data_IF_265375971562
#
_entry.id   IF_265375971562
#
_cell.length_a   1.000
_cell.length_b   1.000
_cell.length_c   1.000
_cell.angle_alpha   90.00
_cell.angle_beta   90.00
_cell.angle_gamma   90.00
#
_symmetry.space_group_name_H-M   'P 1'
#
loop_
_entity.id
_entity.type
_entity.pdbx_description
1 polymer ?
#
# COMPACT_ATOMS: atom_id res chain seq x y z
N UNK A 1 -27.30 0.78 7.59
CA UNK A 1 -26.21 0.83 8.20
C UNK A 1 -24.45 1.25 6.81
N UNK A 2 -24.05 2.12 7.30
CA UNK A 2 -22.72 2.71 6.59
C UNK A 2 -21.83 1.94 6.40
N UNK A 3 -21.31 2.11 5.38
CA UNK A 3 -20.23 1.05 4.46
C UNK A 3 -18.91 0.93 5.79
N UNK A 4 -18.46 -0.32 6.12
CA UNK A 4 -17.49 -0.18 6.49
C UNK A 4 -16.34 -0.23 5.58
N UNK A 5 -15.33 1.28 5.85
CA UNK A 5 -14.30 1.47 5.05
C UNK A 5 -13.17 0.51 5.53
N UNK A 6 -12.59 0.01 4.70
CA UNK A 6 -11.41 -1.56 4.72
C UNK A 6 -10.04 -0.63 4.31
N UNK A 7 -9.34 -0.39 4.77
CA UNK A 7 -8.25 -0.43 4.40
C UNK A 7 -6.66 -1.65 4.59
N UNK A 8 -6.63 -2.11 3.21
CA UNK A 8 -5.48 -3.41 3.16
C UNK A 8 -4.04 -2.75 2.66
N UNK A 9 -3.03 -2.74 3.27
CA UNK A 9 -1.80 -2.12 2.69
C UNK A 9 -0.76 -3.55 2.86
N UNK A 10 0.10 -3.62 1.98
CA UNK A 10 1.28 -4.61 1.91
C UNK A 10 2.11 -3.88 1.34
N UNK A 11 3.48 -3.58 2.31
CA UNK A 11 4.55 -3.04 2.63
C UNK A 11 6.12 -3.83 2.25
N UNK A 12 6.43 -3.68 1.07
CA UNK A 12 7.70 -4.31 0.72
C UNK A 12 8.87 -3.31 1.46
N UNK A 13 9.83 -4.33 2.27
CA UNK A 13 11.27 -3.63 2.38
C UNK A 13 12.64 -4.74 2.18
N UNK A 14 13.96 -4.48 2.24
CA UNK A 14 15.35 -4.91 2.14
C UNK A 14 14.93 -5.66 3.70
N UNK A 15 14.74 -4.67 4.70
CA UNK A 15 15.17 -5.32 6.04
C UNK A 15 14.33 -4.11 6.71
N UNK A 16 13.68 -4.08 8.53
CA UNK A 16 12.69 -3.44 9.16
C UNK A 16 13.67 -2.12 9.38
N UNK A 17 14.98 -2.15 9.44
CA UNK A 17 15.54 -0.80 9.36
C UNK A 17 15.41 0.15 8.36
N UNK A 18 14.40 -0.27 7.06
CA UNK A 18 14.42 0.34 6.31
C UNK A 18 12.86 0.93 5.18
N UNK A 19 12.54 2.26 5.48
CA UNK A 19 11.57 2.45 4.52
C UNK A 19 11.20 1.66 3.52
N UNK A 20 10.03 1.00 3.13
CA UNK A 20 9.56 -0.05 2.33
C UNK A 20 10.18 0.57 0.44
N UNK A 21 10.54 -0.20 0.05
CA UNK A 21 10.37 0.01 -1.32
C UNK A 21 9.30 0.37 -2.29
N UNK A 22 8.44 -0.49 -1.70
CA UNK A 22 7.08 -0.23 -2.74
C UNK A 22 6.25 -0.61 -1.31
N UNK A 23 4.47 -0.07 -1.85
CA UNK A 23 3.73 -0.20 -1.26
C UNK A 23 2.55 -0.43 -1.72
N UNK A 24 1.37 -0.97 -1.42
CA UNK A 24 0.58 -1.78 -2.27
C UNK A 24 -0.61 -1.32 -1.58
N UNK A 25 -1.64 -0.38 -1.62
CA UNK A 25 -2.76 -0.02 -1.11
C UNK A 25 -3.88 -0.28 -1.75
N UNK A 26 -5.20 -1.14 -0.65
CA UNK A 26 -6.57 -1.54 -0.94
C UNK A 26 -7.16 -0.77 -0.27
N UNK A 27 -8.15 0.35 -0.97
CA UNK A 27 -9.07 0.73 -0.06
C UNK A 27 -10.20 0.33 -0.71
N UNK A 28 -11.44 0.13 0.31
CA UNK A 28 -12.22 -0.63 -0.22
C UNK A 28 -13.90 -0.13 1.01
N UNK A 29 -14.47 0.68 0.21
CA UNK A 29 -16.00 1.30 1.27
C UNK A 29 -16.84 -0.16 1.87
N UNK A 30 -16.72 -0.96 0.97
CA UNK A 30 -17.52 -2.24 1.37
C UNK A 30 -17.01 -3.35 1.06
N UNK A 31 -16.30 -4.65 2.42
CA UNK A 31 -15.92 -5.83 2.25
C UNK A 31 -16.97 -6.73 2.29
N UNK A 32 -17.58 -7.84 1.77
CA UNK A 32 -18.14 -8.94 2.21
C UNK A 32 -17.22 -10.24 2.47
N UNK A 33 -16.28 -9.63 3.12
CA UNK A 33 -15.41 -10.76 3.58
C UNK A 33 -14.68 -10.69 4.78
N UNK A 34 -14.94 -11.48 5.87
CA UNK A 34 -14.18 -11.33 6.64
C UNK A 34 -12.72 -11.23 6.70
N UNK A 35 -12.29 -10.81 8.29
CA UNK A 35 -11.01 -10.03 8.09
C UNK A 35 -9.90 -11.85 8.36
N UNK A 36 -10.63 -12.72 8.42
CA UNK A 36 -9.56 -14.10 8.52
C UNK A 36 -9.54 -14.21 7.24
N UNK A 37 -10.53 -14.30 6.23
CA UNK A 37 -10.28 -14.79 4.99
C UNK A 37 -9.25 -13.61 4.06
N UNK A 38 -8.75 -11.99 4.59
CA UNK A 38 -8.27 -11.50 3.69
C UNK A 38 -6.66 -12.18 4.47
N UNK A 39 -6.68 -12.29 5.82
CA UNK A 39 -5.23 -12.59 6.31
C UNK A 39 -4.66 -13.98 6.05
N UNK A 40 -5.97 -14.96 5.58
CA UNK A 40 -5.09 -16.18 4.83
C UNK A 40 -5.07 -16.16 3.40
N UNK A 41 -5.80 -15.11 2.73
CA UNK A 41 -5.33 -14.55 1.18
C UNK A 41 -4.06 -13.87 1.47
N UNK A 42 -3.66 -12.58 2.31
CA UNK A 42 -2.71 -12.29 2.55
C UNK A 42 -1.28 -12.98 2.76
N UNK A 43 -1.69 -13.77 3.96
CA UNK A 43 -0.87 -14.87 4.10
C UNK A 43 -0.09 -15.40 3.11
N UNK A 44 -0.85 -16.10 1.95
CA UNK A 44 -0.32 -16.47 1.12
C UNK A 44 0.77 -15.91 0.52
N UNK A 45 1.22 -14.22 0.48
CA UNK A 45 2.13 -13.63 -0.33
C UNK A 45 3.51 -13.72 0.83
N UNK A 46 3.51 -13.89 1.81
CA UNK A 46 4.61 -14.00 2.74
C UNK A 46 5.22 -15.48 2.49
N UNK A 47 4.45 -17.18 1.75
CA UNK A 47 4.60 -18.34 1.18
C UNK A 47 5.02 -18.56 -0.30
N UNK A 48 4.56 -17.25 -0.65
CA UNK A 48 4.54 -17.47 -2.12
C UNK A 48 5.80 -18.27 -3.03
N UNK A 49 5.24 -19.66 -3.38
CA UNK A 49 5.97 -20.18 -4.49
C UNK A 49 7.36 -20.21 -4.11
N UNK A 50 8.14 -21.11 -3.63
CA UNK A 50 9.60 -22.55 -4.04
C UNK A 50 10.05 -21.37 -3.75
N UNK A 51 10.57 -20.18 -3.26
CA UNK A 51 11.66 -19.22 -3.42
C UNK A 51 11.93 -19.33 -1.64
N UNK A 52 13.44 -19.16 -1.56
CA UNK A 52 13.91 -18.72 -0.20
C UNK A 52 13.12 -18.38 1.02
N UNK A 53 12.61 -18.78 1.85
CA UNK A 53 12.06 -17.97 3.01
C UNK A 53 12.26 -16.57 3.12
N UNK A 54 11.53 -15.63 3.23
CA UNK A 54 11.81 -14.06 3.40
C UNK A 54 12.36 -14.03 4.98
N UNK A 55 13.51 -13.59 4.76
CA UNK A 55 14.67 -13.50 6.04
C UNK A 55 13.45 -12.73 7.35
N UNK A 56 12.43 -12.19 7.05
CA UNK A 56 11.29 -11.91 8.02
C UNK A 56 10.22 -11.30 7.40
N UNK A 57 9.26 -12.00 7.72
CA UNK A 57 8.00 -11.42 7.57
C UNK A 57 6.86 -11.25 8.72
N UNK A 58 6.16 -9.73 8.76
CA UNK A 58 5.51 -9.52 9.57
C UNK A 58 3.75 -9.51 9.30
N UNK A 59 3.24 -10.41 9.23
CA UNK A 59 1.52 -9.76 8.86
C UNK A 59 1.13 -9.29 10.75
N UNK A 60 0.44 -8.19 10.02
CA UNK A 60 -0.09 -7.30 11.35
C UNK A 60 -2.19 -7.19 10.55
N UNK A 61 -2.86 -6.84 11.77
CA UNK A 61 -4.41 -6.72 11.46
C UNK A 61 -4.66 -5.53 12.50
N UNK A 62 -4.89 -4.72 12.43
CA UNK A 62 -5.76 -3.35 12.93
C UNK A 62 -6.78 -3.35 12.79
N UNK A 63 -7.83 -3.96 13.53
CA UNK A 63 -9.72 -3.39 13.29
C UNK A 63 -9.47 -2.19 14.48
N UNK A 64 -10.20 -1.37 14.26
CA UNK A 64 -9.94 0.01 14.42
C UNK A 64 -11.63 0.49 14.78
N UNK A 65 -12.53 0.61 15.38
CA UNK A 65 -13.53 1.70 15.72
C UNK A 65 -13.53 2.71 15.30
N UNK A 66 -13.21 3.62 14.91
CA UNK A 66 -13.64 5.28 15.50
C UNK A 66 -14.51 5.71 15.41
N UNK A 67 -15.00 5.36 17.05
CA UNK A 67 -15.73 6.43 17.65
C UNK A 67 -15.77 7.96 18.17
N UNK A 68 -15.71 9.11 17.02
CA UNK A 68 -15.92 9.91 17.38
C UNK A 68 -17.43 10.62 16.40
N UNK A 69 -18.19 10.22 17.10
CA UNK A 69 -19.78 11.14 17.45
C UNK A 69 -20.81 10.70 16.20
N UNK A 70 -20.00 10.18 14.84
CA UNK A 70 -20.53 10.05 13.50
C UNK A 70 -20.11 8.09 13.13
N UNK A 71 -21.64 7.51 13.23
CA UNK A 71 -21.65 6.59 12.17
C UNK A 71 -21.11 5.55 11.41
N UNK A 72 -19.36 4.93 11.71
CA UNK A 72 -18.93 4.56 10.84
C UNK A 72 -17.89 3.52 11.57
N UNK A 73 -18.01 2.31 10.81
CA UNK A 73 -16.39 1.51 11.21
C UNK A 73 -15.52 1.17 10.62
N UNK A 74 -14.16 1.25 11.01
CA UNK A 74 -13.17 1.08 10.26
C UNK A 74 -11.99 0.05 10.46
N UNK A 75 -11.83 -0.52 9.50
CA UNK A 75 -10.50 -1.73 9.24
C UNK A 75 -9.36 -1.67 8.58
N UNK A 76 -7.94 -1.70 9.20
CA UNK A 76 -6.65 -1.39 8.89
C UNK A 76 -6.00 -2.95 8.96
N UNK A 77 -5.74 -3.02 7.31
CA UNK A 77 -4.88 -4.82 7.60
C UNK A 77 -3.55 -4.34 6.96
N UNK A 78 -2.38 -4.17 7.67
CA UNK A 78 -1.21 -3.58 7.31
C UNK A 78 -0.52 -5.19 6.86
N UNK A 79 -0.24 -6.00 6.65
CA UNK A 79 0.87 -6.90 5.76
C UNK A 79 2.82 -6.11 5.92
N UNK A 80 3.49 -6.22 6.37
CA UNK A 80 4.88 -6.22 6.12
C UNK A 80 6.19 -7.04 5.60
N UNK A 81 6.14 -7.07 4.46
CA UNK A 81 7.27 -8.20 3.90
C UNK A 81 8.68 -7.98 3.88
N UNK A 82 9.63 -8.42 4.92
CA UNK A 82 10.86 -7.88 4.30
C UNK A 82 11.70 -9.42 3.43
N UNK A 83 12.51 -8.98 2.71
CA UNK A 83 13.36 -9.87 1.71
C UNK A 83 14.93 -9.58 2.33
N UNK A 84 15.63 -10.56 2.87
CA UNK A 84 17.23 -10.17 3.36
C UNK A 84 18.14 -10.47 1.98
N UNK A 85 17.04 -10.70 0.53
CA UNK A 85 17.87 -11.18 -0.69
C UNK A 85 17.81 -9.56 -1.20
N UNK A 86 19.36 -9.38 -1.24
CA UNK A 86 20.33 -8.33 -2.20
C UNK A 86 19.94 -8.59 -3.75
N UNK A 87 18.85 -8.34 -4.40
CA UNK A 87 18.12 -8.22 -5.98
C UNK A 87 16.76 -8.32 -6.13
N UNK A 88 16.63 -7.44 -7.00
CA UNK A 88 14.94 -7.32 -7.91
C UNK A 88 14.38 -8.59 -8.13
N UNK A 89 14.97 -9.57 -8.32
CA UNK A 89 13.76 -11.01 -8.67
C UNK A 89 13.17 -11.26 -7.63
N UNK A 90 13.38 -11.38 -6.18
CA UNK A 90 12.72 -11.44 -5.30
C UNK A 90 11.54 -10.18 -5.23
N UNK A 91 11.73 -9.39 -5.35
CA UNK A 91 10.89 -7.99 -5.06
C UNK A 91 9.84 -8.32 -6.23
N UNK A 92 10.37 -8.58 -7.41
CA UNK A 92 9.57 -8.55 -8.61
C UNK A 92 8.35 -9.73 -8.68
N UNK A 93 9.21 -11.30 -7.99
CA UNK A 93 7.96 -12.32 -7.12
C UNK A 93 7.00 -11.89 -6.38
N UNK A 94 7.75 -11.36 -5.08
CA UNK A 94 6.65 -10.64 -4.11
C UNK A 94 5.57 -9.39 -4.44
N UNK A 95 5.91 -8.79 -5.69
CA UNK A 95 5.13 -7.80 -6.27
C UNK A 95 3.87 -8.37 -6.88
N UNK A 96 4.08 -9.76 -7.66
CA UNK A 96 3.11 -10.68 -8.45
C UNK A 96 2.39 -11.37 -7.95
N UNK A 97 3.11 -11.99 -6.62
CA UNK A 97 2.08 -12.43 -5.38
C UNK A 97 1.25 -11.47 -5.16
N UNK A 98 1.67 -10.12 -4.28
CA UNK A 98 0.77 -9.41 -3.66
C UNK A 98 -0.28 -9.24 -5.00
N UNK A 99 -0.06 -8.87 -5.87
CA UNK A 99 -0.94 -9.19 -7.42
C UNK A 99 -2.24 -9.98 -7.42
N UNK A 100 -1.58 -11.24 -7.19
CA UNK A 100 -2.38 -12.16 -7.27
C UNK A 100 -3.41 -12.39 -6.18
N UNK A 101 -2.61 -11.93 -4.82
CA UNK A 101 -3.56 -12.35 -3.73
C UNK A 101 -4.63 -10.82 -3.79
N UNK A 102 -4.71 -9.92 -4.27
CA UNK A 102 -5.62 -8.30 -4.38
C UNK A 102 -6.42 -9.01 -5.06
N UNK A 103 -6.06 -9.59 -6.49
CA UNK A 103 -7.18 -10.09 -7.59
C UNK A 103 -8.30 -11.20 -6.99
N UNK A 104 -7.45 -12.11 -6.20
CA UNK A 104 -8.53 -13.19 -5.50
C UNK A 104 -9.55 -12.66 -4.61
N UNK A 105 -8.85 -11.53 -3.73
CA UNK A 105 -9.84 -10.38 -2.30
C UNK A 105 -11.06 -9.76 -3.44
N UNK A 106 -10.52 -9.68 -4.76
CA UNK A 106 -11.61 -8.67 -5.47
C UNK A 106 -12.44 -9.34 -6.32
N UNK A 107 -11.84 -11.01 -6.67
CA UNK A 107 -12.81 -12.15 -7.21
C UNK A 107 -13.68 -12.69 -6.35
N UNK A 108 -13.75 -12.67 -5.41
CA UNK A 108 -14.27 -12.85 -3.76
C UNK A 108 -15.20 -11.63 -3.45
N UNK A 109 -14.83 -10.84 -3.64
CA UNK A 109 -15.77 -9.63 -3.29
C UNK A 109 -17.01 -9.45 -4.13
N UNK A 110 -17.78 -8.80 -3.69
CA UNK A 110 -19.46 -9.23 -4.25
C UNK A 110 -19.00 -7.18 -5.40
N UNK A 111 -19.15 -7.87 -6.70
CA UNK A 111 -19.37 -6.98 -7.55
C UNK A 111 -19.91 -5.76 -7.32
N UNK A 112 -19.73 -4.44 -7.17
CA UNK A 112 -20.76 -3.26 -7.05
C UNK A 112 -19.82 -1.91 -7.28
N UNK A 113 -20.17 -0.81 -7.18
CA UNK A 113 -19.40 0.44 -7.30
C UNK A 113 -18.16 0.99 -7.12
N UNK A 114 -18.08 -0.10 -5.68
CA UNK A 114 -16.63 0.04 -4.97
C UNK A 114 -15.79 0.16 -5.37
N UNK A 115 -15.34 -0.34 -6.88
CA UNK A 115 -14.12 -0.55 -7.93
C UNK A 115 -14.25 0.72 -8.94
N UNK A 116 -15.30 1.75 -8.79
CA UNK A 116 -15.41 2.02 -9.95
C UNK A 116 -15.13 3.82 -10.34
N UNK A 117 -14.60 3.85 -8.76
CA UNK A 117 -14.41 5.48 -8.57
C UNK A 117 -12.70 5.77 -9.16
N UNK A 118 -12.58 5.99 -10.57
CA UNK A 118 -11.38 6.43 -10.84
C UNK A 118 -11.20 7.83 -10.20
N UNK A 119 -10.17 8.36 -9.91
CA UNK A 119 -9.74 9.53 -9.14
C UNK A 119 -9.43 10.62 -9.99
N UNK A 120 -9.54 11.68 -9.66
CA UNK A 120 -9.52 12.85 -10.74
C UNK A 120 -7.70 13.22 -10.67
N UNK A 121 -7.02 14.16 -11.27
CA UNK A 121 -6.04 13.65 -11.19
C UNK A 121 -5.64 14.58 -10.13
N UNK A 122 -6.06 15.91 -9.64
CA UNK A 122 -6.12 16.48 -7.88
C UNK A 122 -6.27 15.80 -7.21
N UNK A 123 -7.29 14.87 -6.69
CA UNK A 123 -7.46 13.56 -6.03
C UNK A 123 -6.21 12.30 -6.30
N UNK A 124 -5.73 12.28 -7.31
CA UNK A 124 -4.43 11.32 -7.39
C UNK A 124 -3.40 11.56 -6.53
N UNK A 125 -2.88 13.08 -7.19
CA UNK A 125 -1.78 13.89 -6.76
C UNK A 125 -2.30 13.79 -4.79
N UNK A 126 -2.83 14.40 -4.35
CA UNK A 126 -3.10 14.20 -3.27
C UNK A 126 -3.06 12.79 -2.20
N UNK A 127 -3.76 11.93 -2.92
CA UNK A 127 -3.60 10.90 -2.35
C UNK A 127 -2.27 10.67 -2.52
N UNK A 128 -1.51 10.70 -3.32
CA UNK A 128 -0.08 10.24 -3.71
C UNK A 128 0.88 10.92 -3.04
N UNK A 129 0.67 11.88 -2.68
CA UNK A 129 1.17 12.92 -1.79
C UNK A 129 1.28 12.61 -0.32
N UNK A 130 -0.08 12.39 0.29
CA UNK A 130 -0.31 12.15 1.84
C UNK A 130 -0.04 10.42 2.06
N UNK A 131 -0.29 9.11 0.97
CA UNK A 131 0.55 8.10 0.85
C UNK A 131 1.98 8.09 0.99
N UNK A 132 2.84 8.85 0.49
CA UNK A 132 4.37 9.22 0.60
C UNK A 132 4.68 9.55 1.81
N UNK A 133 3.45 10.55 2.20
CA UNK A 133 4.01 11.24 3.64
C UNK A 133 4.03 10.05 4.68
N UNK A 134 2.81 9.15 4.71
CA UNK A 134 2.63 8.43 5.95
C UNK A 134 3.59 7.33 5.36
N UNK A 135 4.07 6.84 4.39
CA UNK A 135 4.66 5.53 4.35
C UNK A 135 6.46 5.96 4.13
N UNK A 136 6.67 7.16 4.08
CA UNK A 136 7.70 7.06 3.68
C UNK A 136 8.85 8.38 4.61
N UNK A 137 7.55 8.85 5.28
CA UNK A 137 7.89 9.90 5.94
C UNK A 137 8.38 11.45 5.15
N UNK A 138 7.98 11.37 4.21
CA UNK A 138 8.76 13.04 3.41
C UNK A 138 7.80 14.00 3.71
N UNK A 139 7.67 15.02 3.55
CA UNK A 139 6.63 16.39 3.56
C UNK A 139 6.22 16.64 2.44
N UNK A 140 4.50 16.99 2.28
CA UNK A 140 3.85 16.56 1.36
C UNK A 140 4.28 18.10 0.52
N UNK A 141 4.44 19.19 1.32
CA UNK A 141 4.35 20.42 -0.04
C UNK A 141 5.94 20.42 -0.08
N UNK A 142 6.85 19.50 -0.22
CA UNK A 142 8.28 19.18 -0.43
C UNK A 142 8.32 18.25 -2.22
N UNK A 143 7.11 17.72 -2.38
CA UNK A 143 6.52 17.25 -2.79
C UNK A 143 6.10 17.68 -4.39
N UNK A 144 6.86 17.45 -5.46
CA UNK A 144 6.47 17.94 -6.95
C UNK A 144 5.84 17.07 -7.70
N UNK A 145 5.13 17.23 -8.49
CA UNK A 145 4.48 16.10 -9.55
C UNK A 145 5.57 16.22 -10.81
N UNK A 146 6.83 15.35 -11.40
CA UNK A 146 7.12 15.64 -12.89
C UNK A 146 6.94 15.15 -13.91
N UNK A 147 6.04 14.04 -13.88
CA UNK A 147 4.78 13.16 -14.99
C UNK A 147 3.78 12.91 -14.24
N UNK A 148 3.28 12.81 -15.24
CA UNK A 148 1.47 12.35 -15.15
C UNK A 148 1.13 11.48 -16.34
N UNK A 149 0.40 10.50 -16.57
CA UNK A 149 -0.02 10.15 -17.06
C UNK A 149 -1.08 9.37 -16.97
N UNK A 150 -2.30 9.12 -17.80
CA UNK A 150 -3.75 8.97 -17.58
C UNK A 150 -4.22 7.99 -18.75
N UNK A 151 -4.34 6.84 -18.42
CA UNK A 151 -5.03 5.78 -19.83
C UNK A 151 -6.22 5.32 -19.07
N UNK A 152 -7.31 6.18 -20.11
CA UNK A 152 -8.71 6.17 -20.14
C UNK A 152 -9.12 4.21 -20.19
N UNK A 153 -8.55 3.86 -21.08
CA UNK A 153 -8.90 2.33 -21.56
C UNK A 153 -8.23 1.22 -20.34
N UNK A 154 -7.08 1.40 -20.06
CA UNK A 154 -6.86 1.03 -18.76
C UNK A 154 -7.67 0.86 -17.23
N UNK A 155 -8.02 2.60 -17.38
CA UNK A 155 -8.34 2.73 -15.76
C UNK A 155 -7.01 3.25 -14.82
N UNK A 156 -6.00 3.18 -15.35
CA UNK A 156 -4.99 3.53 -14.77
C UNK A 156 -4.60 5.10 -15.00
N UNK A 157 -4.03 5.55 -13.66
CA UNK A 157 -3.58 6.93 -13.45
C UNK A 157 -2.10 6.26 -12.77
N UNK A 158 -0.77 7.32 -13.44
CA UNK A 158 0.57 7.20 -13.50
C UNK A 158 0.82 8.57 -12.69
N UNK A 159 1.82 9.06 -11.83
CA UNK A 159 2.42 9.89 -11.14
C UNK A 159 4.06 9.96 -10.95
N UNK A 160 4.52 10.39 -11.73
CA UNK A 160 5.94 10.36 -11.11
C UNK A 160 6.53 12.05 -10.19
N UNK A 161 6.96 11.63 -9.22
CA UNK A 161 7.02 12.78 -8.06
C UNK A 161 8.88 13.07 -7.70
N UNK A 162 8.52 13.97 -7.57
CA UNK A 162 10.75 14.10 -6.96
C UNK A 162 10.31 15.22 -5.69
N UNK A 163 10.90 14.55 -4.30
CA UNK A 163 11.34 15.59 -3.15
C UNK A 163 12.17 16.61 -3.52
N UNK A 164 12.32 17.46 -2.48
CA UNK A 164 13.72 18.71 -2.65
C UNK A 164 14.98 18.35 -2.75
N UNK A 165 14.93 17.05 -1.69
CA UNK A 165 16.41 16.45 -1.22
C UNK A 165 17.17 15.54 -2.96
N UNK A 166 15.89 15.52 -3.83
CA UNK A 166 16.62 14.90 -5.53
C UNK A 166 16.17 13.36 -5.24
N UNK A 167 15.29 12.86 -4.37
CA UNK A 167 14.71 11.71 -4.56
C UNK A 167 13.41 11.55 -5.30
N UNK A 168 13.66 10.14 -6.11
CA UNK A 168 11.91 10.17 -6.81
C UNK A 168 11.00 9.29 -5.99
N UNK A 169 10.05 9.29 -6.70
CA UNK A 169 8.75 8.41 -6.22
C UNK A 169 7.93 8.64 -7.59
N UNK A 170 7.32 6.91 -7.47
CA UNK A 170 6.10 7.22 -8.35
C UNK A 170 4.66 6.89 -7.31
N UNK A 171 4.20 7.09 -8.15
CA UNK A 171 2.32 6.58 -7.36
C UNK A 171 1.56 6.23 -8.70
N UNK A 172 1.04 4.62 -9.15
CA UNK A 172 0.04 4.00 -10.22
C UNK A 172 -1.35 3.80 -9.02
N UNK A 173 -2.63 4.30 -9.51
CA UNK A 173 -4.18 4.27 -8.84
C UNK A 173 -4.08 3.21 -10.93
N UNK A 174 -5.20 2.21 -10.11
CA UNK A 174 -5.73 1.57 -10.94
C UNK A 174 -4.68 0.37 -11.27
N UNK A 175 -3.58 -0.08 -10.30
CA UNK A 175 -2.64 -1.08 -10.78
C UNK A 175 -2.91 -2.20 -11.23
N UNK A 176 -4.03 -2.48 -10.59
CA UNK A 176 -4.67 -3.78 -10.86
C UNK A 176 -5.65 -3.44 -11.65
N UNK A 177 -5.94 -4.55 -12.53
CA UNK A 177 -7.20 -3.92 -13.64
C UNK A 177 -8.39 -3.75 -13.32
N UNK A 178 -9.51 -2.82 -13.71
CA UNK A 178 -10.41 -2.75 -12.65
C UNK A 178 -10.79 -2.51 -11.65
N UNK A 179 -9.26 -2.22 -10.43
CA UNK A 179 -9.63 -2.57 -9.23
C UNK A 179 -8.75 -0.63 -9.25
N UNK A 180 -9.59 0.30 -9.62
CA UNK A 180 -8.75 1.93 -9.62
C UNK A 180 -8.55 2.52 -8.00
N UNK A 181 -9.23 2.05 -7.00
CA UNK A 181 -8.84 1.81 -5.67
C UNK A 181 -7.43 1.19 -4.88
N UNK A 182 -7.15 0.60 -5.96
CA UNK A 182 -5.55 0.13 -5.56
C UNK A 182 -4.75 0.67 -6.30
N UNK A 183 -4.08 1.53 -5.14
CA UNK A 183 -2.60 2.31 -5.20
C UNK A 183 -1.36 1.60 -4.81
N UNK A 184 -0.57 1.44 -5.78
CA UNK A 184 1.12 1.20 -5.72
C UNK A 184 1.73 2.48 -5.58
N UNK A 185 2.22 2.76 -4.95
CA UNK A 185 3.34 3.80 -4.47
C UNK A 185 4.63 3.09 -4.42
N UNK A 186 6.20 3.77 -4.68
CA UNK A 186 7.25 3.20 -4.66
C UNK A 186 8.31 4.34 -4.48
N UNK A 187 9.36 3.87 -3.68
CA UNK A 187 10.60 4.65 -3.99
C UNK A 187 11.84 4.75 -5.10
N UNK A 188 12.48 5.02 -5.86
CA UNK A 188 13.77 5.18 -6.48
C UNK A 188 14.81 5.25 -5.68
N UNK A 189 15.96 4.41 -6.48
CA UNK A 189 17.37 4.43 -5.91
C UNK A 189 17.46 3.57 -4.44
N UNK A 190 18.39 4.13 -3.61
CA UNK A 190 19.06 3.25 -2.81
C UNK A 190 17.61 3.06 -1.56
N UNK A 191 17.99 2.31 -0.68
CA UNK A 191 16.89 2.06 0.57
C UNK A 191 17.04 3.14 1.43
N UNK A 192 15.92 3.48 1.76
CA UNK A 192 16.10 4.16 2.94
C UNK A 192 15.97 4.48 4.56
N UNK A 193 17.00 4.35 5.19
CA UNK A 193 16.88 4.06 6.37
C UNK A 193 15.64 4.32 7.17
N UNK A 194 15.01 3.91 8.08
CA UNK A 194 13.84 4.78 9.19
C UNK A 194 14.83 5.10 10.24
N UNK A 195 14.31 6.50 10.78
CA UNK A 195 14.98 6.85 12.17
C UNK A 195 14.66 5.94 13.03
N UNK A 196 15.57 6.02 14.06
CA UNK A 196 15.22 5.19 15.02
C UNK A 196 14.11 5.56 15.72
N UNK A 197 13.83 4.17 16.63
CA UNK A 197 12.66 5.13 17.44
C UNK A 197 13.01 5.47 18.76
N UNK A 198 12.74 7.05 18.69
CA UNK A 198 13.37 7.88 19.57
C UNK A 198 12.86 7.24 20.54
N UNK A 199 13.18 6.98 22.07
CA UNK A 199 13.12 6.19 23.38
C UNK A 199 12.46 7.34 23.98
N UNK A 200 11.59 7.00 24.28
CA UNK A 200 10.67 8.05 24.78
C UNK A 200 11.60 8.61 26.00
N UNK A 201 11.56 9.90 26.61
CA UNK A 201 12.98 10.54 27.63
C UNK A 201 12.50 9.95 28.60
N UNK A 202 13.05 9.09 29.53
CA UNK A 202 12.65 8.27 30.58
C UNK A 202 12.84 9.81 31.42
N UNK A 203 11.86 10.60 32.44
CA UNK A 203 11.84 11.95 32.76
C UNK A 203 11.95 11.64 34.20
N UNK A 204 13.00 11.97 34.44
CA UNK A 204 13.67 11.87 35.86
C UNK A 204 12.80 12.68 37.07
#
# INVERSE_FOLDING_TARGET
>A
MRAQETQISVALSDDRGYYPQEVWDLCIDHLDMYTEEILDELGSIAWAEGNQYPNNSSIAATTGQLNWGASGSYSEILMQVSTGTAGGVGATAIAAAIKVAYEKIKSRARVGAVWDNFPSADQAEAVAKSRLHQHYGVMIEKLTVTRSDVNTETRRYELELRHEDGRTFGAVFGAIESMPSCTRIWADGEPMLRPEPTLPEQGN
#
